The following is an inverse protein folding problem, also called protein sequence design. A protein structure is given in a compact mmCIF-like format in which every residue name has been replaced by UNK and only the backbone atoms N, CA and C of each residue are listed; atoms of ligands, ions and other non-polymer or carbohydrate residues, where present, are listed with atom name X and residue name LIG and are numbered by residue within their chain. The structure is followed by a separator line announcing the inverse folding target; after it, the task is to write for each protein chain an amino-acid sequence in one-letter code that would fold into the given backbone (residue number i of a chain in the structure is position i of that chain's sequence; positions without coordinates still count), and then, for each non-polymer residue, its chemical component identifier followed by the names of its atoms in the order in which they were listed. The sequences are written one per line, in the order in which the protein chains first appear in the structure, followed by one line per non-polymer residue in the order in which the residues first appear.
data_IF_326195642213
#
_entry.id   IF_326195642213
#
_cell.length_a   1.000
_cell.length_b   1.000
_cell.length_c   1.000
_cell.angle_alpha   90.00
_cell.angle_beta   90.00
_cell.angle_gamma   90.00
#
_symmetry.space_group_name_H-M   'P 1'
#
loop_
_entity.id
_entity.type
_entity.pdbx_description
1 polymer ?
#
# COMPACT_ATOMS: atom_id res chain seq x y z
N UNK A 1 -5.98 -27.11 53.39
CA UNK A 1 -5.40 -27.10 52.01
C UNK A 1 -6.67 -27.22 51.06
N UNK A 2 -7.70 -26.12 50.76
CA UNK A 2 -9.05 -25.81 49.93
C UNK A 2 -9.17 -24.77 49.83
N UNK A 3 -8.14 -23.91 49.66
CA UNK A 3 -9.09 -22.38 48.90
C UNK A 3 -7.70 -21.94 47.93
N UNK A 4 -6.78 -22.73 47.59
CA UNK A 4 -6.01 -22.10 46.40
C UNK A 4 -6.83 -22.46 45.34
N UNK A 5 -7.95 -23.78 45.01
CA UNK A 5 -8.24 -23.98 43.68
C UNK A 5 -9.15 -23.09 42.49
N UNK A 6 -9.86 -22.15 43.45
CA UNK A 6 -11.06 -21.47 42.59
C UNK A 6 -10.22 -20.30 41.70
N UNK A 7 -8.98 -19.78 41.92
CA UNK A 7 -8.32 -18.78 41.06
C UNK A 7 -7.69 -18.90 39.81
N UNK A 8 -7.02 -20.61 39.84
CA UNK A 8 -6.49 -20.80 38.74
C UNK A 8 -7.55 -21.05 37.63
N UNK A 9 -8.53 -21.09 37.57
CA UNK A 9 -9.86 -21.38 36.50
C UNK A 9 -9.96 -20.09 35.86
N UNK A 10 -9.64 -18.74 36.45
CA UNK A 10 -10.27 -17.46 36.30
C UNK A 10 -9.29 -16.79 35.05
N UNK A 11 -8.08 -17.67 34.97
CA UNK A 11 -6.65 -17.36 34.11
C UNK A 11 -6.64 -18.06 32.50
N UNK A 12 -7.94 -18.42 32.24
CA UNK A 12 -7.41 -19.36 30.67
C UNK A 12 -8.58 -18.95 30.03
N UNK A 13 -9.32 -17.64 30.15
CA UNK A 13 -10.02 -17.27 28.86
C UNK A 13 -8.87 -16.44 28.20
N UNK A 14 -7.63 -16.62 27.73
CA UNK A 14 -7.08 -15.73 26.77
C UNK A 14 -7.53 -16.10 25.56
N UNK A 15 -8.08 -14.83 25.16
CA UNK A 15 -8.90 -14.40 24.23
C UNK A 15 -7.61 -14.75 22.89
N UNK A 16 -8.09 -16.04 22.19
CA UNK A 16 -7.23 -16.12 21.01
C UNK A 16 -8.05 -15.09 20.14
N UNK A 17 -7.28 -13.55 20.31
CA UNK A 17 -7.28 -12.73 19.15
C UNK A 17 -6.85 -13.71 18.16
N UNK A 18 -7.11 -14.44 17.22
CA UNK A 18 -6.40 -14.48 16.07
C UNK A 18 -5.85 -13.39 15.14
N UNK A 19 -4.83 -13.63 15.10
CA UNK A 19 -4.51 -11.96 14.79
C UNK A 19 -4.05 -12.20 13.12
N UNK A 20 -5.42 -11.94 12.10
CA UNK A 20 -5.44 -12.34 10.87
C UNK A 20 -4.46 -10.91 10.07
N UNK A 21 -3.56 -11.97 9.25
CA UNK A 21 -2.49 -11.29 9.02
C UNK A 21 -2.73 -10.56 7.78
N UNK A 22 -3.74 -9.74 7.89
CA UNK A 22 -4.52 -8.77 7.03
C UNK A 22 -4.28 -7.58 7.72
N UNK A 23 -4.47 -7.34 9.40
CA UNK A 23 -4.25 -6.46 10.41
C UNK A 23 -3.02 -6.18 10.88
N UNK A 24 -2.36 -4.79 10.46
CA UNK A 24 -1.13 -4.61 10.90
C UNK A 24 -1.38 -3.62 12.36
N UNK A 25 -0.30 -3.30 13.42
CA UNK A 25 -0.86 -2.55 14.44
C UNK A 25 -0.22 -1.31 14.41
N UNK A 26 0.85 -1.49 13.16
CA UNK A 26 1.43 -0.06 12.70
C UNK A 26 1.37 0.57 11.84
N UNK A 27 0.52 0.19 10.86
CA UNK A 27 -0.41 0.40 9.22
C UNK A 27 -1.52 -0.01 9.35
N UNK A 28 -2.12 0.99 8.65
CA UNK A 28 -3.85 0.52 7.49
C UNK A 28 -3.23 -0.41 6.32
N UNK A 29 -4.22 -1.27 6.10
CA UNK A 29 -4.19 -2.15 4.68
C UNK A 29 -4.50 -1.71 3.72
N UNK A 30 -4.07 -1.18 2.57
CA UNK A 30 -4.89 -0.29 1.24
C UNK A 30 -5.97 -1.18 1.22
N UNK A 31 -7.36 -1.10 1.33
CA UNK A 31 -8.28 -1.58 0.80
C UNK A 31 -9.16 -0.65 -0.36
N UNK A 32 -9.67 -1.97 -1.26
CA UNK A 32 -10.25 -1.01 -2.90
C UNK A 32 -11.59 -0.70 -2.78
N UNK A 33 -12.30 -0.87 -1.46
CA UNK A 33 -13.13 -0.18 -1.25
C UNK A 33 -14.86 -1.30 -1.91
N UNK A 34 -14.03 -2.26 -2.50
CA UNK A 34 -15.34 -2.88 -3.48
C UNK A 34 -15.60 -4.17 -2.75
N UNK A 35 -14.27 -4.88 -2.15
CA UNK A 35 -14.42 -6.13 -1.37
C UNK A 35 -13.83 -6.49 -0.47
N UNK A 36 -14.09 -7.41 0.30
CA UNK A 36 -13.11 -7.85 1.46
C UNK A 36 -12.24 -9.24 0.56
N UNK A 37 -11.98 -9.31 -0.60
CA UNK A 37 -11.44 -10.61 -1.18
C UNK A 37 -10.68 -9.68 -1.84
N UNK A 38 -10.01 -8.80 -1.96
CA UNK A 38 -9.12 -8.25 -2.98
C UNK A 38 -8.06 -8.03 -2.03
N UNK A 39 -6.38 -8.38 -2.94
CA UNK A 39 -5.52 -7.69 -1.85
C UNK A 39 -4.85 -7.09 -3.60
N UNK A 40 -4.04 -5.57 -3.10
CA UNK A 40 -3.33 -4.83 -4.10
C UNK A 40 -2.21 -4.11 -3.71
N UNK A 41 -1.12 -4.34 -4.69
CA UNK A 41 0.16 -3.31 -4.05
C UNK A 41 1.03 -2.97 -5.50
N UNK A 42 1.95 -2.84 -5.30
CA UNK A 42 2.76 -2.09 -6.30
C UNK A 42 4.10 -2.43 -5.98
N UNK A 43 4.81 -3.26 -6.81
CA UNK A 43 6.21 -3.28 -7.38
C UNK A 43 6.87 -2.67 -8.30
N UNK A 44 8.14 -3.10 -8.67
CA UNK A 44 8.92 -2.50 -9.57
C UNK A 44 9.88 -1.35 -8.82
N UNK A 45 9.54 0.02 -9.60
CA UNK A 45 10.26 1.16 -9.71
C UNK A 45 11.14 1.55 -10.23
N UNK A 46 11.51 0.83 -11.06
CA UNK A 46 12.64 1.08 -12.33
C UNK A 46 12.57 2.86 -12.46
N UNK A 47 13.54 3.37 -12.20
CA UNK A 47 14.05 4.70 -12.40
C UNK A 47 15.15 5.43 -13.72
N UNK A 48 15.04 5.71 -14.86
CA UNK A 48 15.92 6.55 -16.05
C UNK A 48 15.78 8.06 -15.48
N UNK A 49 17.05 8.46 -15.55
CA UNK A 49 16.62 9.73 -15.54
C UNK A 49 17.29 10.04 -17.25
N UNK A 50 16.06 11.25 -17.90
CA UNK A 50 15.69 11.84 -18.78
C UNK A 50 16.25 13.03 -19.26
N UNK A 51 16.07 13.95 -18.24
CA UNK A 51 16.38 14.93 -18.12
C UNK A 51 18.14 15.24 -17.18
N UNK A 52 18.81 15.77 -17.31
CA UNK A 52 20.00 16.74 -17.13
C UNK A 52 20.95 17.53 -17.61
N UNK A 53 20.00 18.52 -18.22
CA UNK A 53 20.25 19.84 -18.84
C UNK A 53 19.25 19.87 -20.23
N UNK A 54 18.88 18.54 -20.89
CA UNK A 54 18.55 18.32 -22.05
C UNK A 54 17.23 17.47 -21.67
N UNK A 55 16.18 16.39 -22.50
CA UNK A 55 15.66 15.65 -22.10
C UNK A 55 16.38 14.47 -23.67
N UNK A 56 16.87 13.05 -23.02
CA UNK A 56 17.66 12.46 -23.79
C UNK A 56 16.99 11.05 -24.09
N UNK A 57 17.49 10.03 -24.73
CA UNK A 57 17.45 8.89 -24.37
C UNK A 57 18.16 8.02 -23.85
N UNK A 58 16.81 7.08 -22.85
CA UNK A 58 17.97 6.57 -21.64
C UNK A 58 16.97 5.05 -21.79
N UNK A 59 17.86 4.67 -20.57
CA UNK A 59 17.48 3.01 -20.51
C UNK A 59 17.87 2.57 -19.16
N UNK A 60 16.67 1.30 -19.13
CA UNK A 60 17.64 0.75 -17.33
C UNK A 60 16.57 -0.35 -17.40
N UNK A 61 17.70 -1.21 -16.23
CA UNK A 61 17.04 -3.14 -16.21
C UNK A 61 17.29 -2.90 -15.00
N UNK A 62 16.85 -3.52 -14.62
CA UNK A 62 16.58 -4.22 -12.90
C UNK A 62 16.21 -5.47 -12.57
N UNK A 63 17.16 -6.59 -11.99
CA UNK A 63 16.44 -7.80 -11.09
C UNK A 63 15.75 -7.65 -10.03
N UNK A 64 15.03 -8.25 -10.02
CA UNK A 64 13.82 -7.83 -8.60
C UNK A 64 14.40 -8.06 -7.21
N UNK A 65 15.70 -8.55 -6.52
CA UNK A 65 16.40 -8.92 -5.68
C UNK A 65 16.86 -7.12 -5.80
N UNK A 66 17.26 -6.28 -6.64
CA UNK A 66 17.66 -5.17 -6.26
C UNK A 66 16.10 -3.79 -6.74
N UNK A 67 15.13 -4.09 -6.34
CA UNK A 67 13.76 -3.64 -7.04
C UNK A 67 13.77 -2.67 -5.92
N UNK A 68 13.51 -1.45 -5.53
CA UNK A 68 13.11 -0.84 -4.53
C UNK A 68 12.33 -1.01 -3.57
N UNK A 69 11.79 -0.32 -2.31
CA UNK A 69 10.27 -0.31 -1.92
C UNK A 69 9.71 1.10 -2.65
N UNK A 70 8.68 0.85 -2.80
CA UNK A 70 7.84 2.00 -3.53
C UNK A 70 7.70 3.17 -2.41
N UNK A 71 7.54 4.08 -2.28
CA UNK A 71 6.57 5.03 -0.91
C UNK A 71 6.18 6.14 -2.12
N UNK A 72 4.94 6.32 -1.76
CA UNK A 72 3.85 7.19 -2.82
C UNK A 72 3.50 7.92 -1.29
N UNK A 73 3.94 9.16 -1.16
CA UNK A 73 3.79 10.22 -0.46
C UNK A 73 3.08 10.96 -0.68
N UNK A 74 1.92 11.22 0.15
CA UNK A 74 0.62 12.46 -0.18
C UNK A 74 1.30 13.68 0.25
N UNK A 75 0.97 15.10 -0.10
CA UNK A 75 2.01 16.12 0.63
C UNK A 75 1.19 17.53 0.14
N UNK A 76 1.96 18.56 0.48
CA UNK A 76 1.39 19.64 0.09
C UNK A 76 2.61 20.63 0.50
N UNK A 77 2.84 21.88 -0.21
CA UNK A 77 3.84 22.79 -0.04
C UNK A 77 3.45 23.93 1.17
N UNK A 78 1.90 23.45 1.75
CA UNK A 78 1.42 24.14 3.17
C UNK A 78 1.25 23.66 3.83
N UNK A 79 1.80 22.22 3.95
CA UNK A 79 1.58 20.52 4.71
C UNK A 79 2.99 20.95 6.13
N UNK A 80 3.01 21.60 6.20
CA UNK A 80 4.20 21.79 7.82
C UNK A 80 3.98 20.46 8.44
N UNK A 81 3.54 19.97 9.04
CA UNK A 81 3.33 18.49 9.49
C UNK A 81 3.72 17.40 8.52
N UNK A 82 3.97 17.71 7.61
CA UNK A 82 4.55 16.66 6.30
C UNK A 82 5.57 16.68 6.29
N UNK A 83 6.77 17.82 6.84
CA UNK A 83 8.13 17.77 6.85
C UNK A 83 8.53 16.53 7.77
N UNK A 84 7.99 16.75 8.77
CA UNK A 84 8.19 15.06 9.53
C UNK A 84 8.28 14.12 9.19
N UNK A 85 6.91 13.47 8.41
CA UNK A 85 6.64 12.16 7.88
C UNK A 85 7.75 12.24 6.44
N UNK A 86 8.11 12.85 5.81
CA UNK A 86 8.80 12.92 4.65
C UNK A 86 10.61 12.73 5.09
N UNK A 87 10.93 13.41 6.29
CA UNK A 87 11.94 13.56 6.60
C UNK A 87 12.47 12.07 7.26
N UNK A 88 11.61 11.25 7.61
CA UNK A 88 11.66 9.76 8.53
C UNK A 88 11.76 8.97 7.26
N UNK A 89 11.46 9.09 5.99
CA UNK A 89 11.32 8.39 4.75
C UNK A 89 12.79 9.09 4.07
N UNK A 90 13.38 10.03 3.92
CA UNK A 90 14.30 10.42 3.70
C UNK A 90 15.82 9.56 4.45
N UNK A 91 15.06 9.34 5.88
CA UNK A 91 16.42 9.06 6.34
C UNK A 91 16.20 7.15 6.42
N UNK A 92 15.29 6.87 6.13
CA UNK A 92 15.20 5.20 5.83
C UNK A 92 15.75 4.94 4.05
N UNK A 93 15.64 6.19 3.48
CA UNK A 93 16.28 5.75 2.06
C UNK A 93 17.76 5.75 2.46
N UNK A 94 18.27 6.17 3.44
CA UNK A 94 19.46 6.12 3.13
C UNK A 94 20.52 4.35 3.75
N UNK A 95 19.39 3.88 4.07
CA UNK A 95 20.04 2.37 4.37
C UNK A 95 19.05 1.31 3.67
N UNK A 96 18.07 1.59 3.14
CA UNK A 96 16.87 0.69 2.71
C UNK A 96 17.10 1.50 1.14
N UNK A 97 16.86 0.63 0.23
CA UNK A 97 16.57 1.34 -1.10
C UNK A 97 14.95 1.34 -1.23
N UNK A 98 14.57 2.62 -1.43
CA UNK A 98 13.62 3.26 -1.63
C UNK A 98 13.19 4.39 -2.92
N UNK A 99 12.18 4.08 -3.53
CA UNK A 99 11.87 4.67 -4.99
C UNK A 99 11.09 5.79 -4.05
N UNK A 100 10.88 7.47 -4.15
CA UNK A 100 9.64 8.30 -3.67
C UNK A 100 9.05 8.68 -4.62
N UNK A 101 7.87 8.71 -4.52
CA UNK A 101 6.74 9.31 -5.50
C UNK A 101 5.97 10.85 -4.55
N UNK A 102 6.01 11.64 -4.90
CA UNK A 102 5.48 12.29 -3.91
C UNK A 102 4.34 13.16 -4.94
N UNK A 103 3.00 12.85 -4.45
CA UNK A 103 2.07 13.09 -5.14
C UNK A 103 1.48 14.47 -3.90
N UNK A 104 1.47 15.99 -4.64
CA UNK A 104 1.37 16.77 -4.02
C UNK A 104 0.01 16.76 -4.38
N UNK A 105 -1.04 17.60 -3.10
CA UNK A 105 -2.10 17.76 -3.62
C UNK A 105 -2.74 18.92 -4.64
N UNK A 106 -3.81 18.77 -5.68
CA UNK A 106 -4.55 19.16 -6.96
C UNK A 106 -3.82 21.05 -6.44
N UNK A 107 -4.01 21.95 -7.24
CA UNK A 107 -3.55 23.44 -7.56
C UNK A 107 -5.22 24.17 -6.76
N UNK A 108 -5.95 23.44 -7.61
CA UNK A 108 -7.09 24.15 -7.78
C UNK A 108 -8.42 24.12 -6.84
N UNK A 109 -7.77 22.92 -5.35
CA UNK A 109 -8.32 23.33 -4.39
C UNK A 109 -7.34 23.56 -3.10
N UNK A 110 -6.28 23.80 -3.55
CA UNK A 110 -5.75 23.93 -2.17
C UNK A 110 -3.99 24.83 -2.37
N UNK A 111 -4.15 25.09 -3.79
CA UNK A 111 -2.87 26.36 -4.27
C UNK A 111 -1.78 25.61 -4.36
N UNK A 112 -1.54 24.35 -3.99
CA UNK A 112 -0.52 23.86 -4.31
C UNK A 112 0.52 23.59 -5.51
N UNK A 113 1.11 23.84 -5.95
CA UNK A 113 1.53 24.71 -7.97
C UNK A 113 2.04 23.27 -8.35
N UNK A 114 2.34 22.05 -7.55
CA UNK A 114 2.85 20.96 -7.88
C UNK A 114 1.89 19.99 -8.51
N UNK A 115 0.80 19.73 -7.41
CA UNK A 115 -0.52 19.13 -7.80
C UNK A 115 -1.31 18.89 -9.01
N UNK A 116 -1.28 17.52 -9.19
CA UNK A 116 -2.19 17.47 -10.75
C UNK A 116 -2.98 16.52 -10.21
N UNK A 117 -4.21 16.89 -11.33
CA UNK A 117 -6.02 16.38 -11.33
C UNK A 117 -5.74 14.78 -11.54
N UNK A 118 -4.59 14.41 -12.13
CA UNK A 118 -4.33 13.15 -12.49
C UNK A 118 -3.53 12.39 -11.25
N UNK A 119 -2.97 13.26 -10.90
CA UNK A 119 -2.47 12.64 -9.26
C UNK A 119 -3.29 12.31 -8.29
N UNK A 120 -3.44 13.41 -7.97
CA UNK A 120 -5.26 13.26 -6.73
C UNK A 120 -6.45 12.15 -7.49
N UNK A 121 -6.75 12.08 -8.13
CA UNK A 121 -7.51 10.98 -8.62
C UNK A 121 -6.77 9.27 -8.63
N UNK A 122 -5.74 9.43 -9.37
CA UNK A 122 -5.32 7.97 -8.85
C UNK A 122 -4.98 7.69 -7.34
N UNK A 123 -4.76 9.05 -6.30
CA UNK A 123 -4.80 8.55 -4.86
C UNK A 123 -5.67 8.52 -4.06
N UNK A 124 -7.10 9.27 -5.02
CA UNK A 124 -7.97 9.19 -4.15
C UNK A 124 -8.56 7.73 -4.89
N UNK A 125 -8.79 7.24 -6.07
CA UNK A 125 -9.05 5.48 -6.73
C UNK A 125 -8.75 4.77 -5.86
N UNK A 126 -6.94 4.48 -5.65
CA UNK A 126 -6.16 3.57 -4.77
C UNK A 126 -6.90 3.44 -3.73
N UNK A 127 -6.14 4.63 -2.57
CA UNK A 127 -6.21 4.86 -1.70
C UNK A 127 -7.60 5.64 -0.64
N UNK A 128 -8.47 5.58 -1.64
CA UNK A 128 -9.45 7.32 -0.93
C UNK A 128 -10.42 5.98 0.46
N UNK A 129 -10.78 4.61 -0.22
CA UNK A 129 -11.58 4.03 0.68
C UNK A 129 -10.67 4.01 2.36
N UNK A 130 -9.38 3.84 1.97
CA UNK A 130 -8.46 3.32 3.33
C UNK A 130 -8.44 5.12 4.07
N UNK A 131 -7.98 5.90 3.19
CA UNK A 131 -8.20 6.94 3.92
C UNK A 131 -9.33 7.65 4.90
N UNK A 132 -10.45 7.30 3.88
CA UNK A 132 -11.76 7.58 4.68
C UNK A 132 -11.78 6.91 6.10
N UNK A 133 -11.18 5.52 5.87
CA UNK A 133 -11.10 4.16 7.46
C UNK A 133 -9.89 5.55 8.34
N UNK A 134 -8.78 5.53 7.75
CA UNK A 134 -8.31 5.99 8.58
C UNK A 134 -8.27 7.43 9.24
N UNK A 135 -8.88 8.60 8.64
CA UNK A 135 -8.82 9.52 8.91
C UNK A 135 -10.15 10.11 9.44
N UNK A 136 -11.07 8.73 9.11
CA UNK A 136 -12.70 9.56 10.35
C UNK A 136 -13.51 10.20 9.18
N UNK A 137 -13.11 10.05 7.70
CA UNK A 137 -13.96 10.59 6.44
C UNK A 137 -13.44 11.24 5.21
N UNK A 138 -12.26 11.64 5.18
CA UNK A 138 -11.57 11.97 4.12
C UNK A 138 -10.79 11.11 3.07
N UNK A 139 -11.16 11.54 1.77
CA UNK A 139 -10.71 10.19 0.87
C UNK A 139 -8.93 10.63 0.34
N UNK A 140 -8.52 12.11 0.87
CA UNK A 140 -7.31 12.17 0.83
C UNK A 140 -6.81 13.18 2.22
N UNK A 141 -5.50 13.22 2.75
CA UNK A 141 -5.32 13.88 3.54
C UNK A 141 -3.65 13.86 3.87
N UNK A 142 -3.13 14.88 3.70
CA UNK A 142 -1.54 15.35 4.06
C UNK A 142 -1.28 15.39 5.17
N UNK A 143 -0.16 14.61 5.78
CA UNK A 143 0.91 13.40 5.11
C UNK A 143 -0.01 12.04 4.91
N UNK A 144 0.14 11.73 4.27
CA UNK A 144 -0.66 10.37 3.89
C UNK A 144 0.99 9.79 3.39
N UNK A 145 1.31 8.19 4.05
CA UNK A 145 2.29 7.72 2.87
C UNK A 145 2.04 5.93 2.80
N UNK A 146 2.02 5.82 1.84
CA UNK A 146 1.85 4.31 1.30
C UNK A 146 3.22 3.87 0.86
N UNK A 147 3.30 2.60 1.42
CA UNK A 147 4.45 2.03 1.22
C UNK A 147 3.99 0.68 0.69
N UNK A 148 4.67 0.52 -0.45
CA UNK A 148 4.80 -0.78 -1.78
C UNK A 148 2.90 -0.90 -2.15
N UNK A 149 2.28 0.37 -2.08
CA UNK A 149 0.89 0.36 -2.07
C UNK A 149 -0.27 -0.43 -1.25
N UNK A 150 0.65 -0.83 -0.25
CA UNK A 150 -0.38 -1.89 0.42
C UNK A 150 -0.38 -1.49 1.84
N UNK A 151 0.31 -0.75 2.47
CA UNK A 151 0.54 0.10 3.74
C UNK A 151 0.48 1.19 3.92
N UNK A 152 -0.65 2.11 4.39
CA UNK A 152 -0.94 2.89 4.81
C UNK A 152 -0.68 3.89 6.00
N UNK A 153 -0.20 5.13 6.09
CA UNK A 153 -0.11 5.76 7.91
C UNK A 153 -0.35 7.20 7.24
N UNK A 154 -1.47 7.12 7.73
CA UNK A 154 -2.23 9.30 7.89
C UNK A 154 -1.50 9.07 9.30
N UNK A 155 -1.55 10.94 8.54
CA UNK A 155 -0.68 12.12 9.74
C UNK A 155 0.87 11.36 10.18
N UNK A 156 0.81 12.22 11.11
CA UNK A 156 2.64 12.59 12.00
C UNK A 156 2.64 11.23 13.20
N UNK A 157 1.26 10.73 13.37
CA UNK A 157 1.40 10.17 14.64
C UNK A 157 1.82 8.65 14.69
N UNK A 158 2.54 8.49 16.22
CA UNK A 158 2.56 6.72 15.25
C UNK A 158 1.47 6.16 16.22
N UNK A 159 1.64 4.62 15.49
CA UNK A 159 0.23 4.03 15.60
C UNK A 159 0.55 2.92 16.54
N UNK A 160 1.06 1.85 16.18
CA UNK A 160 1.63 0.98 17.14
C UNK A 160 3.64 0.76 17.76
N UNK A 161 3.91 1.15 16.74
CA UNK A 161 5.82 1.25 16.87
C UNK A 161 6.12 2.22 18.27
N UNK A 162 6.98 2.98 18.64
CA UNK A 162 8.28 3.18 19.57
C UNK A 162 8.15 5.03 18.83
N UNK A 163 8.02 5.30 17.64
CA UNK A 163 8.16 5.87 17.08
C UNK A 163 7.75 6.02 15.65
N UNK A 164 7.26 7.12 15.13
CA UNK A 164 6.92 6.89 13.15
C UNK A 164 8.00 6.22 12.16
N UNK A 165 9.24 6.60 12.73
CA UNK A 165 10.28 5.48 11.97
C UNK A 165 10.54 4.06 12.42
N UNK A 166 9.66 3.94 13.39
CA UNK A 166 9.65 2.20 13.88
C UNK A 166 8.32 1.73 12.83
N UNK A 167 7.35 2.41 12.70
CA UNK A 167 5.72 2.22 11.89
C UNK A 167 6.72 1.90 10.47
N UNK A 168 6.94 2.67 10.08
CA UNK A 168 8.09 3.13 8.83
C UNK A 168 8.86 1.57 8.40
N UNK A 169 9.71 1.67 9.37
CA UNK A 169 10.77 0.39 9.19
C UNK A 169 9.64 -0.78 9.38
N UNK A 170 8.91 -0.95 10.17
CA UNK A 170 8.10 -2.23 9.87
C UNK A 170 7.76 -2.60 8.55
N UNK A 171 6.85 -1.05 8.06
CA UNK A 171 6.33 -1.11 6.68
C UNK A 171 7.34 -1.74 5.71
N UNK A 172 8.29 -1.44 5.68
CA UNK A 172 9.23 -1.44 4.83
C UNK A 172 9.80 -2.85 4.86
N UNK A 173 10.20 -3.65 6.04
CA UNK A 173 10.18 -4.81 6.26
C UNK A 173 9.40 -5.77 5.54
N UNK A 174 7.86 -5.53 5.96
CA UNK A 174 6.69 -6.40 5.64
C UNK A 174 6.99 -6.40 4.07
N UNK A 175 7.63 -5.73 3.04
CA UNK A 175 7.89 -5.82 1.82
C UNK A 175 6.44 -5.90 1.00
N UNK A 176 6.58 -6.39 -0.66
CA UNK A 176 5.11 -6.76 -1.17
C UNK A 176 4.61 -7.77 -0.64
N UNK A 177 3.14 -7.97 -0.90
CA UNK A 177 2.57 -9.66 -0.03
C UNK A 177 2.84 -10.35 -1.83
N UNK A 178 3.08 -10.13 -2.69
CA UNK A 178 3.16 -10.89 -4.18
C UNK A 178 4.91 -11.29 -4.00
N UNK A 179 5.65 -12.61 -4.41
CA UNK A 179 6.45 -13.01 -4.34
C UNK A 179 7.25 -12.59 -5.53
N UNK A 180 8.22 -11.54 -5.55
CA UNK A 180 9.07 -11.15 -6.18
C UNK A 180 10.51 -12.05 -6.79
N UNK A 181 10.44 -13.21 -6.36
CA UNK A 181 11.72 -13.46 -6.58
C UNK A 181 11.79 -14.24 -8.38
N UNK A 182 13.10 -13.80 -9.25
CA UNK A 182 13.55 -14.10 -10.29
C UNK A 182 12.23 -13.42 -10.85
N UNK A 183 11.72 -12.27 -11.02
CA UNK A 183 11.25 -11.60 -11.98
C UNK A 183 12.89 -10.10 -12.24
N UNK A 184 12.29 -9.56 -13.26
CA UNK A 184 13.21 -8.89 -13.85
C UNK A 184 12.28 -7.44 -14.39
N UNK A 185 12.67 -6.59 -14.86
CA UNK A 185 11.63 -5.32 -15.32
C UNK A 185 13.12 -5.06 -16.47
N UNK A 186 12.31 -3.92 -17.42
CA UNK A 186 13.01 -3.13 -18.11
C UNK A 186 12.39 -1.68 -18.80
N UNK A 187 12.97 -0.57 -19.24
CA UNK A 187 12.22 0.84 -19.31
C UNK A 187 13.39 1.42 -19.63
N UNK A 188 12.69 1.74 -21.18
CA UNK A 188 13.50 2.66 -22.20
C UNK A 188 12.52 3.76 -22.22
N UNK A 189 13.05 4.90 -22.43
CA UNK A 189 12.64 6.54 -23.14
C UNK A 189 13.27 6.83 -24.94
N UNK A 190 12.41 6.86 -25.50
CA UNK A 190 13.29 7.58 -26.69
C UNK A 190 12.46 8.82 -27.28
N UNK A 191 13.42 9.97 -27.20
CA UNK A 191 13.26 11.46 -27.44
C UNK A 191 12.43 11.48 -28.88
N UNK A 192 11.11 11.97 -29.30
CA UNK A 192 11.36 12.08 -30.54
C UNK A 192 11.80 13.01 -31.14
N UNK A 193 11.98 12.65 -32.66
CA UNK A 193 13.36 13.41 -32.87
C UNK A 193 12.48 14.96 -33.36
N UNK A 194 10.93 15.15 -33.76
CA UNK A 194 10.48 16.73 -33.85
C UNK A 194 10.45 17.61 -32.51
N UNK A 195 10.25 16.52 -31.60
CA UNK A 195 10.10 17.54 -30.19
C UNK A 195 9.87 16.99 -28.95
N UNK A 196 11.07 17.74 -28.37
CA UNK A 196 11.62 16.99 -26.95
C UNK A 196 10.62 16.54 -26.08
N UNK A 197 9.48 17.20 -25.77
CA UNK A 197 8.56 17.04 -24.99
C UNK A 197 7.75 15.27 -25.67
N UNK A 198 8.05 14.95 -26.48
CA UNK A 198 7.14 13.73 -26.92
C UNK A 198 8.35 12.23 -26.93
N UNK A 199 7.94 11.06 -26.64
CA UNK A 199 8.71 10.43 -26.92
C UNK A 199 7.96 8.88 -26.94
N UNK A 200 8.78 7.36 -26.85
CA UNK A 200 8.38 6.52 -26.68
C UNK A 200 9.07 5.82 -26.16
N UNK A 201 7.89 5.46 -24.56
CA UNK A 201 8.21 4.25 -23.46
C UNK A 201 7.82 2.91 -23.94
N UNK A 202 9.24 2.34 -23.43
CA UNK A 202 9.28 0.58 -23.69
C UNK A 202 9.26 -0.15 -22.75
N UNK A 203 8.50 -0.73 -22.15
CA UNK A 203 8.83 -1.47 -20.24
C UNK A 203 8.65 -3.14 -21.43
N UNK A 204 9.51 -3.71 -20.12
CA UNK A 204 8.99 -5.16 -19.77
C UNK A 204 9.09 -5.59 -18.42
N UNK A 205 8.06 -6.90 -17.94
CA UNK A 205 8.51 -7.29 -16.90
C UNK A 205 8.03 -8.53 -17.13
N UNK A 206 9.25 -9.47 -16.14
CA UNK A 206 9.22 -10.94 -16.32
C UNK A 206 10.30 -11.37 -16.02
N UNK A 207 10.97 -12.76 -16.54
CA UNK A 207 9.62 -13.70 -16.52
C UNK A 207 8.70 -14.34 -15.08
N UNK A 208 7.91 -15.31 -15.23
CA UNK A 208 7.07 -16.20 -14.40
C UNK A 208 5.85 -15.31 -13.84
N UNK A 209 5.46 -14.12 -14.43
CA UNK A 209 4.25 -13.43 -14.04
C UNK A 209 3.03 -13.98 -13.65
N UNK A 210 2.73 -14.89 -14.62
CA UNK A 210 1.40 -15.77 -14.22
C UNK A 210 1.55 -16.74 -13.19
N UNK A 211 2.76 -17.15 -12.81
CA UNK A 211 3.25 -17.91 -11.65
C UNK A 211 2.93 -17.41 -10.25
N UNK A 212 2.70 -15.79 -10.43
CA UNK A 212 2.94 -15.19 -9.36
C UNK A 212 1.73 -15.02 -8.35
N UNK A 213 1.58 -15.76 -7.25
CA UNK A 213 0.63 -15.70 -6.77
C UNK A 213 1.01 -14.98 -5.03
N UNK A 214 -0.02 -13.84 -4.30
CA UNK A 214 0.02 -13.70 -3.51
C UNK A 214 -0.19 -15.27 -2.45
N UNK A 215 0.58 -15.39 -1.36
CA UNK A 215 0.16 -16.37 -0.08
C UNK A 215 -1.04 -16.69 0.09
N UNK A 216 -1.52 -17.52 0.13
CA UNK A 216 -2.94 -17.90 0.58
C UNK A 216 -2.41 -17.68 2.05
N UNK A 217 -3.46 -16.72 2.84
CA UNK A 217 -3.35 -15.69 3.77
C UNK A 217 -5.00 -16.40 5.03
N UNK A 218 -5.60 -17.17 3.97
CA UNK A 218 -7.15 -16.84 4.61
C UNK A 218 -7.04 -19.02 4.52
N UNK A 219 -6.12 -19.49 4.86
CA UNK A 219 -5.97 -21.43 5.07
C UNK A 219 -7.27 -21.73 6.09
N UNK A 220 -8.23 -21.09 6.46
CA UNK A 220 -9.20 -21.45 7.33
C UNK A 220 -10.86 -21.21 6.67
N UNK A 221 -11.15 -20.57 6.06
CA UNK A 221 -11.80 -20.03 4.90
C UNK A 221 -12.31 -20.86 3.48
N UNK A 222 -11.04 -21.18 3.00
CA UNK A 222 -11.35 -21.86 1.83
C UNK A 222 -11.04 -20.87 0.58
N UNK A 223 -10.31 -19.49 1.22
CA UNK A 223 -9.84 -18.30 -0.27
C UNK A 223 -8.86 -19.19 -0.97
N UNK A 224 -8.47 -18.75 -2.02
CA UNK A 224 -7.72 -18.97 -2.73
C UNK A 224 -7.14 -18.04 -3.46
N UNK A 225 -5.91 -17.47 -3.77
CA UNK A 225 -5.73 -16.09 -4.75
C UNK A 225 -5.79 -17.26 -5.92
N UNK A 226 -6.59 -16.10 -6.54
CA UNK A 226 -7.28 -16.01 -8.16
C UNK A 226 -6.44 -15.70 -8.89
N UNK A 227 -6.42 -15.31 -10.06
CA UNK A 227 -5.24 -14.50 -11.26
C UNK A 227 -5.06 -13.39 -10.37
N UNK A 228 -3.40 -13.13 -10.64
CA UNK A 228 -3.34 -11.83 -10.26
C UNK A 228 -3.18 -10.76 -11.41
N UNK A 229 -3.84 -9.96 -11.85
CA UNK A 229 -3.62 -8.94 -12.58
C UNK A 229 -3.08 -7.75 -12.54
N UNK A 230 -1.77 -7.36 -13.40
CA UNK A 230 -0.71 -6.50 -13.41
C UNK A 230 -1.37 -5.13 -14.18
N UNK A 231 -0.97 -4.03 -13.94
CA UNK A 231 -1.15 -2.77 -15.03
C UNK A 231 0.47 -1.95 -14.39
N UNK A 232 0.73 -1.58 -15.84
CA UNK A 232 2.25 -0.73 -15.65
C UNK A 232 1.52 0.45 -15.79
N UNK A 233 2.43 1.22 -14.74
CA UNK A 233 1.88 2.60 -14.57
C UNK A 233 3.78 3.14 -14.48
N UNK A 234 3.55 4.72 -15.56
CA UNK A 234 4.72 5.32 -15.09
C UNK A 234 4.57 6.68 -14.85
N UNK A 235 5.24 6.75 -14.21
CA UNK A 235 5.04 8.64 -13.20
C UNK A 235 6.07 9.17 -14.13
N UNK A 236 6.12 10.35 -14.27
CA UNK A 236 7.00 11.33 -14.44
C UNK A 236 7.12 12.37 -13.45
N UNK A 237 8.57 12.17 -12.99
CA UNK A 237 8.97 12.69 -11.96
C UNK A 237 9.87 13.82 -12.19
N UNK A 238 10.03 15.10 -11.52
CA UNK A 238 10.86 16.18 -11.33
C UNK A 238 11.37 15.45 -10.20
N UNK A 239 12.91 15.80 -10.27
CA UNK A 239 13.80 15.22 -9.01
C UNK A 239 13.99 16.40 -8.13
N UNK A 240 13.39 17.51 -8.26
CA UNK A 240 13.85 18.43 -7.49
C UNK A 240 13.20 20.21 -8.56
N UNK A 241 12.11 20.07 -7.13
CA UNK A 241 11.33 20.96 -7.46
C UNK A 241 11.24 22.41 -6.92
N UNK A 242 11.80 23.84 -7.14
CA UNK A 242 11.63 25.25 -6.42
C UNK A 242 10.46 25.85 -6.34
N UNK A 243 10.23 25.77 -4.80
CA UNK A 243 9.17 26.83 -4.81
C UNK A 243 9.23 27.32 -3.84
N UNK A 244 10.10 28.93 -3.71
CA UNK A 244 9.63 29.09 -2.16
C UNK A 244 8.74 29.72 -1.21
N UNK A 245 7.48 30.51 -2.37
CA UNK A 245 6.11 30.41 -1.49
C UNK A 245 5.38 29.45 -0.87
N UNK A 246 6.26 28.17 -1.06
CA UNK A 246 5.90 27.43 0.09
C UNK A 246 5.96 27.67 1.55
N UNK A 247 4.39 27.77 2.09
CA UNK A 247 4.12 28.07 3.42
C UNK A 247 4.58 27.04 4.47
N UNK A 248 5.36 25.63 4.11
CA UNK A 248 6.07 24.80 4.92
C UNK A 248 8.18 25.13 5.38
N UNK A 249 7.87 26.05 4.38
CA UNK A 249 9.62 26.32 4.51
C UNK A 249 10.78 25.56 3.64
N UNK A 250 10.14 24.40 2.93
CA UNK A 250 11.42 23.71 1.88
C UNK A 250 12.20 24.41 0.81
N UNK A 251 11.18 25.35 0.41
CA UNK A 251 11.88 25.92 -0.61
C UNK A 251 12.22 24.67 -2.09
N UNK A 252 12.70 23.75 -1.51
CA UNK A 252 12.65 22.38 -2.89
C UNK A 252 12.13 21.67 -2.21
N UNK A 253 11.66 21.03 -3.44
CA UNK A 253 10.55 19.80 -3.05
C UNK A 253 10.99 18.46 -4.13
N UNK A 254 11.00 17.60 -3.47
CA UNK A 254 12.41 16.51 -4.05
C UNK A 254 11.10 15.41 -4.56
N UNK A 255 11.62 14.63 -5.39
CA UNK A 255 10.07 13.43 -6.04
C UNK A 255 9.22 13.83 -6.28
N UNK A 256 8.79 14.88 -7.14
CA UNK A 256 7.45 15.42 -7.26
C UNK A 256 6.76 14.77 -8.54
N UNK A 257 5.79 14.31 -8.47
CA UNK A 257 4.93 13.58 -9.39
C UNK A 257 4.24 14.89 -10.56
N UNK A 258 4.49 14.66 -11.62
CA UNK A 258 4.48 15.68 -12.75
C UNK A 258 3.00 15.11 -13.22
N UNK A 259 3.23 13.99 -13.99
CA UNK A 259 2.46 12.58 -14.56
C UNK A 259 2.47 11.54 -14.25
N UNK A 260 1.27 11.21 -14.65
CA UNK A 260 1.18 9.83 -14.37
C UNK A 260 0.53 8.88 -15.82
N UNK A 261 0.67 7.80 -16.30
CA UNK A 261 0.56 7.27 -17.11
C UNK A 261 0.19 6.10 -17.07
N UNK A 262 -1.01 5.51 -16.84
CA UNK A 262 -1.56 4.06 -16.20
C UNK A 262 -1.81 3.06 -18.14
N UNK A 263 -1.01 2.14 -18.47
CA UNK A 263 -1.30 1.32 -20.09
C UNK A 263 -2.71 0.33 -19.83
N UNK A 264 -3.32 0.37 -20.19
CA UNK A 264 -3.71 -1.27 -20.38
C UNK A 264 -2.80 -2.05 -20.34
N UNK A 265 -3.56 -3.10 -19.54
CA UNK A 265 -3.03 -4.70 -19.32
C UNK A 265 -3.19 -5.87 -20.47
N UNK A 266 -1.89 -6.08 -21.20
CA UNK A 266 -2.10 -6.98 -21.99
C UNK A 266 -1.27 -8.19 -21.27
N UNK A 267 -1.28 -8.93 -20.35
CA UNK A 267 -0.18 -9.99 -19.54
C UNK A 267 -0.92 -11.37 -20.27
N UNK A 268 -0.50 -11.53 -21.02
CA UNK A 268 -0.74 -13.07 -22.58
C UNK A 268 0.61 -14.00 -22.04
N UNK A 269 0.94 -14.27 -21.11
CA UNK A 269 2.22 -15.07 -21.48
C UNK A 269 3.10 -14.16 -19.89
N UNK A 270 4.00 -15.58 -19.57
CA UNK A 270 5.08 -15.45 -18.38
C UNK A 270 5.99 -14.21 -18.67
N UNK A 271 5.97 -12.87 -19.53
CA UNK A 271 6.58 -12.40 -19.96
C UNK A 271 5.97 -11.26 -20.30
N UNK A 272 5.40 -9.95 -19.86
CA UNK A 272 5.26 -8.62 -20.70
C UNK A 272 5.85 -7.43 -21.30
N UNK A 273 5.37 -7.22 -22.27
CA UNK A 273 6.51 -6.24 -22.57
C UNK A 273 5.30 -5.04 -23.50
N UNK A 274 5.38 -4.05 -23.25
CA UNK A 274 4.89 -2.90 -24.04
C UNK A 274 5.37 -1.81 -24.50
N UNK A 275 4.92 -0.63 -25.27
CA UNK A 275 5.37 0.76 -25.67
C UNK A 275 4.10 1.70 -25.69
N UNK A 276 4.23 2.75 -25.15
CA UNK A 276 3.53 3.70 -25.78
C UNK A 276 3.74 4.70 -25.83
N UNK A 277 3.31 5.98 -26.77
CA UNK A 277 3.83 7.25 -27.00
C UNK A 277 3.18 7.75 -25.82
N UNK A 278 4.13 9.00 -25.20
CA UNK A 278 4.01 9.94 -24.12
C UNK A 278 4.33 11.21 -24.35
N UNK A 279 3.76 12.10 -24.00
CA UNK A 279 4.03 13.74 -23.75
C UNK A 279 3.92 14.17 -23.06
N UNK A 280 5.44 14.32 -22.41
CA UNK A 280 6.21 15.18 -21.33
C UNK A 280 5.29 16.41 -20.60
N UNK A 281 4.78 16.70 -19.52
CA UNK A 281 4.28 18.02 -18.92
C UNK A 281 5.36 19.01 -19.28
N UNK A 282 5.28 20.28 -19.21
CA UNK A 282 6.17 21.37 -18.98
C UNK A 282 6.77 21.21 -17.73
N UNK A 283 8.14 21.22 -17.93
CA UNK A 283 9.05 21.50 -16.88
C UNK A 283 9.18 22.49 -16.00
N UNK A 284 9.38 22.31 -14.58
CA UNK A 284 8.28 23.36 -13.37
C UNK A 284 10.18 23.96 -13.48
N UNK A 285 10.94 23.49 -13.15
CA UNK A 285 12.59 24.31 -12.95
C UNK A 285 13.36 23.28 -13.24
N UNK A 286 14.69 23.63 -14.00
CA UNK A 286 16.08 22.90 -14.44
C UNK A 286 15.60 21.66 -14.84
N UNK A 287 16.30 21.45 -15.83
CA UNK A 287 15.99 20.17 -16.64
C UNK A 287 15.86 18.62 -15.91
N UNK A 288 15.78 17.97 -15.08
CA UNK A 288 15.49 17.14 -13.77
C UNK A 288 14.29 16.45 -13.90
N UNK A 289 14.16 15.90 -15.25
CA UNK A 289 13.09 14.83 -15.22
C UNK A 289 13.42 13.73 -15.42
N UNK A 290 12.78 12.41 -14.25
CA UNK A 290 12.66 11.28 -14.35
C UNK A 290 11.49 10.42 -14.69
N UNK A 291 12.16 9.37 -15.05
CA UNK A 291 10.91 8.45 -15.54
C UNK A 291 11.06 7.43 -14.56
N UNK A 292 9.71 6.64 -14.26
CA UNK A 292 9.59 5.85 -13.19
C UNK A 292 8.53 4.46 -13.44
N UNK A 293 8.81 3.50 -13.43
CA UNK A 293 7.68 2.22 -13.88
C UNK A 293 7.75 1.80 -12.86
N UNK A 294 6.63 1.72 -12.62
CA UNK A 294 6.23 0.66 -11.73
C UNK A 294 4.95 -0.06 -12.34
N UNK A 295 5.01 -1.70 -11.46
CA UNK A 295 3.70 -2.92 -11.74
C UNK A 295 2.43 -2.76 -10.59
N UNK A 296 1.12 -2.47 -10.82
CA UNK A 296 0.37 -2.38 -9.44
C UNK A 296 0.01 -3.83 -10.23
N UNK A 297 -0.54 -4.33 -8.82
CA UNK A 297 -1.00 -5.77 -8.79
C UNK A 297 -2.07 -5.62 -8.15
N UNK A 298 -3.35 -6.71 -8.34
CA UNK A 298 -4.36 -6.79 -7.60
C UNK A 298 -4.71 -8.41 -7.55
N UNK A 299 -4.68 -9.29 -6.69
CA UNK A 299 -5.15 -10.55 -7.11
C UNK A 299 -6.88 -10.13 -6.01
N UNK A 300 -7.85 -11.25 -6.93
CA UNK A 300 -9.13 -11.76 -6.24
C UNK A 300 -8.86 -12.93 -5.73
N UNK A 301 -9.34 -13.05 -4.50
CA UNK A 301 -9.67 -14.33 -3.73
C UNK A 301 -10.94 -15.20 -4.44
N UNK A 302 -10.78 -16.46 -4.39
CA UNK A 302 -11.93 -16.66 -4.56
C UNK A 302 -12.42 -17.88 -3.56
N UNK A 303 -13.96 -17.83 -2.92
CA UNK A 303 -14.05 -19.23 -2.34
C UNK A 303 -14.13 -20.33 -2.76
N UNK A 304 -14.36 -21.29 -2.50
CA UNK A 304 -14.12 -22.80 -2.65
C UNK A 304 -15.76 -23.11 -2.29
N UNK A 305 -16.12 -23.21 -3.75
CA UNK A 305 -17.61 -23.64 -3.36
C UNK A 305 -18.40 -24.56 -2.55
N UNK A 306 -17.79 -25.08 -2.02
CA UNK A 306 -18.10 -25.38 -0.74
C UNK A 306 -18.24 -25.71 1.05
N UNK A 307 -17.29 -24.55 0.64
CA UNK A 307 -16.81 -24.09 2.12
C UNK A 307 -17.87 -23.33 2.96
N UNK A 308 -18.50 -23.65 3.88
CA UNK A 308 -19.06 -22.69 4.82
C UNK A 308 -18.40 -22.58 5.76
N UNK A 309 -17.56 -21.54 5.42
CA UNK A 309 -17.80 -20.47 6.56
C UNK A 309 -18.45 -20.10 7.62
N UNK A 310 -18.45 -20.77 8.83
CA UNK A 310 -19.30 -20.84 9.85
C UNK A 310 -18.93 -19.88 10.65
N UNK A 311 -20.47 -19.28 10.24
CA UNK A 311 -20.54 -17.79 11.46
C UNK A 311 -21.04 -18.44 12.71
N UNK A 312 -19.65 -18.59 13.21
CA UNK A 312 -20.05 -18.36 15.15
C UNK A 312 -20.05 -17.44 15.51
N UNK A 313 -21.69 -16.96 14.77
CA UNK A 313 -22.73 -16.02 15.89
C UNK A 313 -23.61 -17.14 15.87
N UNK A 314 -23.67 -16.73 17.47
CA UNK A 314 -23.77 -17.74 18.76
C UNK A 314 -25.21 -17.82 18.32
N UNK A 315 -25.52 -19.42 18.45
CA UNK A 315 -27.15 -19.90 18.90
C UNK A 315 -26.76 -21.23 19.73
N UNK A 316 -26.76 -20.83 21.13
CA UNK A 316 -27.18 -21.99 22.22
C UNK A 316 -26.33 -23.32 21.92
N UNK A 317 -25.55 -23.54 23.08
CA UNK A 317 -24.87 -25.02 23.15
C UNK A 317 -26.06 -25.47 23.99
N UNK A 318 -26.85 -26.19 23.16
CA UNK A 318 -28.22 -27.54 23.50
C UNK A 318 -27.44 -28.28 24.69
N UNK A 319 -27.06 -28.30 25.29
CA UNK A 319 -26.32 -28.71 26.61
C UNK A 319 -26.40 -28.13 28.25
N UNK A 320 -27.40 -27.27 27.93
CA UNK A 320 -27.13 -26.15 29.38
C UNK A 320 -28.19 -25.67 30.04
N UNK A 321 -29.51 -26.48 29.55
CA UNK A 321 -30.87 -26.41 30.06
C UNK A 321 -31.37 -27.08 31.18
N UNK A 322 -30.13 -28.39 31.63
CA UNK A 322 -30.88 -29.36 32.58
C UNK A 322 -29.55 -29.18 33.59
N UNK A 323 -28.77 -28.53 34.07
CA UNK A 323 -27.71 -28.02 34.76
C UNK A 323 -28.23 -26.92 36.01
N UNK A 324 -28.70 -26.03 35.51
CA UNK A 324 -29.66 -25.61 36.13
C UNK A 324 -30.68 -25.32 37.36
N UNK A 325 -31.44 -26.43 36.45
CA UNK A 325 -32.58 -26.79 37.39
C UNK A 325 -32.17 -28.27 38.98
N UNK A 326 -31.34 -28.74 38.31
CA UNK A 326 -30.83 -29.43 39.35
C UNK A 326 -30.30 -28.94 40.74
N UNK A 327 -29.01 -27.68 40.32
CA UNK A 327 -28.86 -26.70 41.94
C UNK A 327 -29.73 -26.55 42.38
N UNK A 328 -30.84 -25.72 42.00
CA UNK A 328 -31.75 -25.33 42.87
C UNK A 328 -32.70 -26.66 43.43
N UNK A 329 -33.05 -27.79 42.84
CA UNK A 329 -33.32 -28.76 43.36
C UNK A 329 -32.79 -29.74 44.88
N UNK A 330 -31.34 -29.51 44.39
CA UNK A 330 -30.91 -30.02 45.32
C UNK A 330 -30.69 -28.72 47.44
N UNK A 331 -30.57 -27.57 46.45
CA UNK A 331 -30.32 -26.70 47.76
C UNK A 331 -32.09 -26.99 48.47
N UNK A 332 -33.04 -27.41 47.65
CA UNK A 332 -34.47 -27.33 48.29
C UNK A 332 -34.58 -28.58 48.78
N UNK A 333 -33.94 -30.08 49.40
CA UNK A 333 -33.95 -30.92 49.75
C UNK A 333 -32.80 -30.58 50.86
N UNK A 334 -32.10 -30.06 51.64
CA UNK A 334 -31.05 -29.69 52.62
C UNK A 334 -31.81 -28.40 53.65
N UNK A 335 -32.78 -27.66 53.13
CA UNK A 335 -33.62 -27.18 53.85
C UNK A 335 -34.97 -27.47 54.55
N UNK A 336 -35.00 -28.80 54.36
CA UNK A 336 -36.51 -29.42 55.08
C UNK A 336 -35.99 -30.47 56.23
N UNK A 337 -35.19 -30.38 56.99
CA UNK A 337 -35.01 -30.93 58.64
C UNK A 337 -34.63 -30.59 59.23
N UNK A 338 -35.70 -30.18 60.43
CA UNK A 338 -35.55 -29.97 62.02
C UNK A 338 -35.69 -31.45 62.23
#
# INVERSE_FOLDING_TARGET
MKRALILVFLIFFSSTVCASSLESPVAERVYSGTQEIEMSGMIGGIAIDIGAGNISNSTGQIESSSWPNIVEVYTATWCANCIDSEHVVDVLSQSTQVERLHYHREYSESQDPFGTEVGDDRWIERYGPTSVISTDGLERTPPSIVFNGEWMHTGTQTKGGVSLADDYTQSLSMGSSLPLDGLSSSLEWVASSSNNSEGTVSWTIGPNLESKHVDDYWEKCAMFPGATEYTPVLFVVENVARYEQGTNGLENYSHVIRDIHRFESSFTNDNSNGSASVTLPTIWDGADFRLVMAFEWSTIFAMEADASCGSEEGFLPSAGLFSITLVFLIASLFYRRK
#
